data_IF_658073183485
#
_entry.id   IF_658073183485
#
_cell.length_a   1.000
_cell.length_b   1.000
_cell.length_c   1.000
_cell.angle_alpha   90.00
_cell.angle_beta   90.00
_cell.angle_gamma   90.00
#
_symmetry.space_group_name_H-M   'P 1'
#
loop_
_entity.id
_entity.type
_entity.pdbx_description
1 polymer ?
#
# COMPACT_ATOMS: atom_id res chain seq x y z
N UNK A 1 -8.54 -14.06 25.79
CA UNK A 1 -7.29 -13.02 25.88
C UNK A 1 -6.35 -13.12 24.26
N UNK A 2 -5.61 -14.02 23.74
CA UNK A 2 -5.09 -13.94 22.81
C UNK A 2 -5.40 -13.44 21.46
N UNK A 3 -7.07 -13.59 21.00
CA UNK A 3 -7.37 -13.47 19.93
C UNK A 3 -7.78 -12.02 19.82
N UNK A 4 -8.02 -10.98 20.77
CA UNK A 4 -8.41 -9.76 21.49
C UNK A 4 -7.17 -9.04 21.26
N UNK A 5 -5.91 -9.63 21.69
CA UNK A 5 -4.47 -8.80 21.34
C UNK A 5 -4.26 -8.60 19.91
N UNK A 6 -4.51 -9.89 19.18
CA UNK A 6 -4.12 -10.11 17.89
C UNK A 6 -4.82 -9.08 16.92
N UNK A 7 -6.67 -8.87 17.16
CA UNK A 7 -7.40 -8.18 16.42
C UNK A 7 -7.15 -6.61 16.59
N UNK A 8 -6.27 -6.32 18.22
CA UNK A 8 -5.60 -4.81 18.11
C UNK A 8 -4.88 -4.70 17.18
N UNK A 9 -3.75 -5.45 17.26
CA UNK A 9 -2.81 -5.40 16.27
C UNK A 9 -3.09 -5.04 14.87
N UNK A 10 -4.30 -6.18 14.58
CA UNK A 10 -4.91 -5.96 12.97
C UNK A 10 -5.64 -4.05 12.88
N UNK A 11 -6.07 -3.46 14.13
CA UNK A 11 -6.84 -2.56 14.03
C UNK A 11 -5.66 -1.35 13.68
N UNK A 12 -4.27 -1.77 14.34
CA UNK A 12 -3.62 -0.83 14.51
C UNK A 12 -2.96 -0.69 13.06
N UNK A 13 -2.59 -1.72 12.41
CA UNK A 13 -2.03 -2.09 10.81
C UNK A 13 -2.97 -1.56 10.00
N UNK A 14 -4.27 -1.96 10.31
CA UNK A 14 -5.23 -1.38 9.10
C UNK A 14 -4.98 0.52 9.25
N UNK A 15 -5.29 1.23 10.60
CA UNK A 15 -4.46 2.49 10.03
C UNK A 15 -3.78 2.77 9.40
N UNK A 16 -2.79 2.00 9.75
CA UNK A 16 -1.19 2.33 9.01
C UNK A 16 -1.33 2.29 7.36
N UNK A 17 -2.42 1.33 6.91
CA UNK A 17 -2.60 0.99 5.99
C UNK A 17 -3.05 2.27 5.30
N UNK A 18 -4.02 2.66 6.23
CA UNK A 18 -4.75 4.01 5.43
C UNK A 18 -3.66 5.09 5.18
N UNK A 19 -2.87 5.52 5.82
CA UNK A 19 -1.98 6.67 6.29
C UNK A 19 -1.16 6.51 5.39
N UNK A 20 -0.54 5.36 4.80
CA UNK A 20 0.32 4.94 3.64
C UNK A 20 -0.84 4.91 2.02
N UNK A 21 -1.16 4.60 1.81
CA UNK A 21 -2.24 4.28 1.05
C UNK A 21 -2.76 6.17 0.55
N UNK A 22 -2.95 6.44 1.66
CA UNK A 22 -3.25 7.99 0.94
C UNK A 22 -1.79 8.97 0.99
N UNK A 23 -1.00 8.40 1.20
CA UNK A 23 0.50 9.15 0.45
C UNK A 23 1.08 8.85 -0.14
N UNK A 24 0.37 7.53 -1.13
CA UNK A 24 0.85 6.62 -2.48
C UNK A 24 -0.31 7.60 -3.14
N UNK A 25 -1.16 7.72 -2.87
CA UNK A 25 -2.14 8.48 -3.79
C UNK A 25 -1.36 9.63 -4.90
N UNK A 26 -0.67 10.32 -4.38
CA UNK A 26 -0.58 11.35 -5.93
C UNK A 26 0.30 10.85 -7.18
N UNK A 27 0.83 9.67 -6.64
CA UNK A 27 1.51 9.25 -7.40
C UNK A 27 0.62 8.35 -8.59
N UNK A 28 -0.51 7.62 -8.15
CA UNK A 28 -1.64 6.79 -8.94
C UNK A 28 -2.12 7.45 -10.42
N UNK A 29 -1.90 8.67 -10.33
CA UNK A 29 -2.67 9.72 -11.24
C UNK A 29 -2.24 9.01 -12.85
N UNK A 30 -0.79 8.91 -12.94
CA UNK A 30 -0.41 8.44 -14.64
C UNK A 30 -1.44 7.46 -15.24
N UNK A 31 -1.86 6.86 -14.93
CA UNK A 31 -2.53 5.68 -15.82
C UNK A 31 -4.30 6.67 -16.32
N UNK A 32 -4.48 7.48 -15.40
CA UNK A 32 -6.25 7.93 -15.59
C UNK A 32 -5.72 9.14 -16.92
N UNK A 33 -4.38 9.97 -16.29
CA UNK A 33 -4.07 10.70 -17.43
C UNK A 33 -3.53 10.00 -18.92
N UNK A 34 -2.96 8.98 -19.13
CA UNK A 34 -2.71 8.26 -20.11
C UNK A 34 -4.07 7.98 -21.04
N UNK A 35 -5.64 7.69 -20.56
CA UNK A 35 -6.44 7.22 -21.35
C UNK A 35 -7.35 8.71 -21.72
N UNK A 36 -6.82 9.43 -21.43
CA UNK A 36 -7.53 10.56 -21.56
C UNK A 36 -6.68 11.59 -22.59
N UNK A 37 -5.54 10.71 -23.24
CA UNK A 37 -4.52 11.36 -24.09
C UNK A 37 -3.61 13.07 -23.43
N UNK A 38 -3.50 12.91 -22.67
CA UNK A 38 -2.25 13.38 -21.74
C UNK A 38 -1.18 13.50 -21.91
N UNK A 39 -0.44 14.42 -23.04
CA UNK A 39 1.17 14.25 -23.82
C UNK A 39 2.44 14.26 -22.88
N UNK A 40 1.96 14.07 -20.99
CA UNK A 40 2.94 13.90 -20.44
C UNK A 40 3.01 12.55 -19.87
N UNK A 41 3.09 11.18 -20.95
CA UNK A 41 3.30 10.22 -20.66
C UNK A 41 4.37 9.36 -19.62
N UNK A 42 4.39 10.15 -18.54
CA UNK A 42 5.56 9.11 -17.65
C UNK A 42 5.06 7.34 -17.66
N UNK A 43 3.71 7.00 -18.35
CA UNK A 43 4.10 5.31 -18.64
C UNK A 43 4.50 4.39 -19.51
N UNK A 44 5.40 5.31 -20.31
CA UNK A 44 6.77 4.63 -21.13
C UNK A 44 7.70 5.14 -20.95
N UNK A 45 8.22 6.19 -19.72
CA UNK A 45 9.40 6.46 -19.08
C UNK A 45 10.06 5.48 -18.40
N UNK A 46 10.55 4.47 -19.28
CA UNK A 46 11.45 3.55 -17.95
C UNK A 46 12.35 4.82 -16.77
N UNK A 47 11.71 5.05 -16.45
CA UNK A 47 12.00 5.44 -14.47
C UNK A 47 12.75 4.54 -13.53
N UNK A 48 13.82 4.34 -13.54
CA UNK A 48 14.28 3.57 -12.50
C UNK A 48 13.27 4.25 -10.91
N UNK A 49 12.33 3.44 -9.88
CA UNK A 49 11.76 4.13 -9.33
C UNK A 49 12.81 4.44 -7.71
N UNK A 50 12.55 5.94 -7.54
CA UNK A 50 13.85 6.07 -6.37
C UNK A 50 13.23 6.42 -5.25
N UNK A 51 14.42 6.50 -4.31
CA UNK A 51 13.85 7.77 -3.31
C UNK A 51 12.39 7.17 -2.91
N UNK A 52 11.72 7.95 -2.13
CA UNK A 52 10.18 8.01 -1.10
C UNK A 52 9.52 6.70 -2.00
N UNK A 53 9.66 6.89 -3.47
CA UNK A 53 8.61 6.21 -3.90
C UNK A 53 8.67 5.00 -3.81
N UNK A 54 10.03 4.18 -4.27
CA UNK A 54 10.59 3.03 -3.96
C UNK A 54 9.74 2.52 -2.46
N UNK A 55 10.11 2.90 -0.86
CA UNK A 55 10.02 2.93 -0.24
C UNK A 55 8.63 2.86 0.58
N UNK A 56 7.50 3.83 -0.05
CA UNK A 56 6.18 3.71 0.26
C UNK A 56 5.46 2.83 -0.45
N UNK A 57 6.05 2.37 -1.42
CA UNK A 57 6.20 1.01 -2.11
C UNK A 57 6.16 -0.10 -1.54
N UNK A 58 7.36 -0.48 -1.17
CA UNK A 58 7.89 -1.49 -0.58
C UNK A 58 7.30 -1.68 1.13
N UNK A 59 7.04 -0.89 1.66
CA UNK A 59 6.54 -0.37 3.03
C UNK A 59 4.99 -1.10 2.78
N UNK A 60 3.88 -0.70 1.73
CA UNK A 60 2.73 -1.02 1.34
C UNK A 60 2.23 -2.55 1.35
N UNK A 61 3.26 -3.04 0.57
CA UNK A 61 3.55 -4.27 0.13
C UNK A 61 3.22 -5.21 1.56
N UNK A 62 4.71 -4.86 2.34
CA UNK A 62 5.13 -5.81 3.52
C UNK A 62 3.87 -5.77 4.88
N UNK A 63 3.40 -4.40 4.44
CA UNK A 63 2.18 -4.14 5.89
C UNK A 63 0.82 -4.68 5.12
N UNK A 64 0.62 -4.85 4.01
CA UNK A 64 -0.45 -5.25 3.64
C UNK A 64 -0.25 -6.82 3.93
N UNK A 65 0.59 -7.61 3.14
CA UNK A 65 1.48 -8.86 3.73
C UNK A 65 1.33 -9.23 5.21
N UNK A 66 1.97 -8.39 6.17
CA UNK A 66 1.69 -9.05 7.10
C UNK A 66 0.39 -8.46 7.99
N UNK A 67 -0.61 -7.73 7.35
CA UNK A 67 -1.83 -7.55 7.84
C UNK A 67 -2.81 -9.29 7.46
N UNK A 68 -2.25 -9.26 6.05
CA UNK A 68 -2.96 -10.50 5.77
C UNK A 68 -2.94 -12.02 6.74
N UNK A 69 -1.56 -12.07 7.06
CA UNK A 69 -0.95 -12.99 7.48
C UNK A 69 -1.90 -13.00 9.20
N UNK A 70 -1.75 -12.02 9.89
CA UNK A 70 -2.64 -11.60 10.69
C UNK A 70 -3.91 -12.23 11.27
N UNK A 71 -4.50 -11.61 9.71
CA UNK A 71 -6.29 -12.22 9.54
C UNK A 71 -6.43 -13.51 9.26
N UNK A 72 -5.36 -14.36 8.78
CA UNK A 72 -5.63 -15.71 8.43
C UNK A 72 -4.67 -16.71 9.94
N UNK A 73 -4.01 -16.02 10.94
CA UNK A 73 -4.22 -16.47 11.80
C UNK A 73 -5.06 -16.32 12.96
N UNK A 74 -5.84 -15.21 13.08
CA UNK A 74 -7.15 -14.88 13.64
C UNK A 74 -8.36 -15.82 13.42
N UNK A 75 -8.20 -16.43 12.01
CA UNK A 75 -9.48 -16.94 11.70
C UNK A 75 -9.30 -18.61 11.42
N UNK A 76 -8.19 -18.82 11.98
CA UNK A 76 -7.76 -20.08 12.35
C UNK A 76 -7.36 -20.70 13.53
N UNK A 77 -6.96 -19.71 14.23
CA UNK A 77 -7.23 -19.95 15.71
C UNK A 77 -8.86 -20.17 16.37
#
# INVERSE_FOLDING_TARGET
MWRTIIVTFIAIFGVLIILISLLMSPHSNSFSGALIGSSDLDLFQISKERGFKKFTKWAMFVVGFIFLVLALVVRLL
#
